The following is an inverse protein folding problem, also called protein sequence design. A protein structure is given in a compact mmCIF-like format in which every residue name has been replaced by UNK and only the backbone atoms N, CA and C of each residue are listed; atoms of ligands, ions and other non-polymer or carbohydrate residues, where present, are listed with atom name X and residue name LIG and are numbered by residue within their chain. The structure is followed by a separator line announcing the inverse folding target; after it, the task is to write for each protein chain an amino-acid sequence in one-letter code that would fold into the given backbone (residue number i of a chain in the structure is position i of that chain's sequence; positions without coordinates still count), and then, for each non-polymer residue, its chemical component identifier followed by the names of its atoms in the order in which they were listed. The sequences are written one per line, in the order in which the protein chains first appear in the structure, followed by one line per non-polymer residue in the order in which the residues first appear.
data_IF_705386407829
#
_entry.id   IF_705386407829
#
_cell.length_a   1.000
_cell.length_b   1.000
_cell.length_c   1.000
_cell.angle_alpha   90.00
_cell.angle_beta   90.00
_cell.angle_gamma   90.00
#
_symmetry.space_group_name_H-M   'P 1'
#
loop_
_entity.id
_entity.type
_entity.pdbx_description
1 polymer ?
#
# COMPACT_ATOMS: atom_id res chain seq x y z
N UNK A 1 -0.72 -4.72 -17.92
CA UNK A 1 0.56 -3.72 -17.50
C UNK A 1 1.56 -4.99 -16.65
N UNK A 2 2.72 -4.70 -17.16
CA UNK A 2 4.33 -5.51 -16.41
C UNK A 2 3.97 -5.03 -15.12
N UNK A 3 4.20 -5.56 -13.92
CA UNK A 3 4.38 -5.71 -12.56
C UNK A 3 5.69 -5.94 -12.28
N UNK A 4 6.57 -4.18 -11.71
CA UNK A 4 7.87 -4.87 -11.25
C UNK A 4 7.79 -5.53 -10.04
N UNK A 5 8.95 -6.66 -9.49
CA UNK A 5 8.60 -7.29 -8.53
C UNK A 5 10.00 -6.28 -7.56
N UNK A 6 9.31 -6.30 -6.43
CA UNK A 6 10.23 -5.41 -5.18
C UNK A 6 10.42 -6.10 -4.12
N UNK A 7 11.34 -6.40 -3.32
CA UNK A 7 11.43 -6.66 -1.84
C UNK A 7 11.87 -5.74 -0.97
N UNK A 8 11.05 -5.19 0.63
CA UNK A 8 11.17 -4.71 0.88
C UNK A 8 11.62 -4.83 2.53
N UNK A 9 12.16 -4.08 3.24
CA UNK A 9 11.91 -4.93 4.86
C UNK A 9 10.33 -3.76 5.58
N UNK A 10 10.12 -4.14 6.09
CA UNK A 10 8.46 -3.23 6.67
C UNK A 10 8.35 -3.92 7.73
N UNK A 11 8.00 -2.78 8.95
CA UNK A 11 7.39 -3.27 10.63
C UNK A 11 6.76 -4.89 10.15
N UNK A 12 6.54 -5.81 10.50
CA UNK A 12 5.70 -6.96 10.89
C UNK A 12 4.39 -6.55 11.24
N UNK A 13 4.12 -5.92 11.93
CA UNK A 13 2.36 -4.93 12.42
C UNK A 13 2.20 -4.19 11.87
N UNK A 14 2.93 -3.34 10.37
CA UNK A 14 2.00 -2.87 9.31
C UNK A 14 1.57 -4.60 8.40
N UNK A 15 2.39 -5.30 8.09
CA UNK A 15 2.28 -6.60 7.59
C UNK A 15 0.85 -7.27 7.71
N UNK A 16 0.72 -7.47 9.23
CA UNK A 16 -0.53 -7.99 9.97
C UNK A 16 -1.64 -6.93 9.48
N UNK A 17 -1.34 -6.23 9.89
CA UNK A 17 -2.91 -4.67 9.42
C UNK A 17 -3.40 -5.04 7.79
N UNK A 18 -2.37 -5.30 7.19
CA UNK A 18 -2.69 -5.34 5.41
C UNK A 18 -3.05 -6.92 5.85
N UNK A 19 -3.22 -7.64 6.36
CA UNK A 19 -3.58 -9.20 6.24
C UNK A 19 -5.28 -9.08 6.68
N UNK A 20 -5.02 -8.18 7.42
CA UNK A 20 -6.82 -8.16 8.33
C UNK A 20 -7.62 -7.26 7.26
N UNK A 21 -6.88 -6.03 6.32
CA UNK A 21 -7.97 -5.25 5.74
C UNK A 21 -7.80 -6.58 4.25
N UNK A 22 -7.02 -7.33 3.46
CA UNK A 22 -7.16 -8.48 2.68
C UNK A 22 -8.36 -9.21 3.11
N UNK A 23 -8.41 -9.82 4.76
CA UNK A 23 -9.22 -10.84 5.02
C UNK A 23 -10.69 -9.63 5.15
N UNK A 24 -10.88 -8.91 5.55
CA UNK A 24 -11.99 -7.90 5.24
C UNK A 24 -12.43 -7.37 3.90
N UNK A 25 -11.51 -7.52 2.75
CA UNK A 25 -12.06 -7.88 1.43
C UNK A 25 -11.76 -6.56 0.88
N UNK A 26 -10.97 -5.52 1.57
CA UNK A 26 -10.75 -4.01 1.35
C UNK A 26 -9.37 -3.78 0.25
N UNK A 27 -8.75 -5.03 0.17
CA UNK A 27 -7.67 -5.81 -0.46
C UNK A 27 -7.96 -6.86 -1.33
N UNK A 28 -7.34 -7.20 -2.42
CA UNK A 28 -7.45 -8.43 -3.24
C UNK A 28 -5.96 -9.33 -2.58
N UNK A 29 -4.89 -8.49 -2.47
CA UNK A 29 -3.92 -9.02 -1.78
C UNK A 29 -2.61 -8.00 -1.39
N UNK A 30 -1.40 -8.17 -0.75
CA UNK A 30 -0.68 -7.55 -0.08
C UNK A 30 0.15 -6.70 -1.26
N UNK A 31 0.28 -6.79 -2.30
CA UNK A 31 0.72 -6.39 -3.43
C UNK A 31 -0.60 -5.37 -3.86
N UNK A 32 -1.73 -5.68 -4.08
CA UNK A 32 -2.91 -4.05 -4.15
C UNK A 32 -2.52 -3.73 -2.98
N UNK A 33 -2.61 -3.76 -1.80
CA UNK A 33 -2.61 -3.05 -0.83
C UNK A 33 -1.52 -1.93 -0.78
N UNK A 34 -0.59 -2.72 -0.93
CA UNK A 34 0.66 -1.45 -0.80
C UNK A 34 1.04 -0.80 -2.43
N UNK A 35 0.24 -1.34 -3.68
CA UNK A 35 0.15 -0.50 -4.74
C UNK A 35 -0.91 0.38 -4.20
N UNK A 36 -1.96 0.56 -3.59
CA UNK A 36 -3.13 1.19 -3.40
C UNK A 36 -2.71 2.40 -2.65
N UNK A 37 -1.78 2.29 -1.53
CA UNK A 37 -1.25 3.16 -0.50
C UNK A 37 -0.59 4.10 -1.26
N UNK A 38 0.46 3.76 -1.98
CA UNK A 38 1.69 4.50 -3.02
C UNK A 38 0.80 5.52 -3.79
N UNK A 39 -0.06 4.66 -4.53
CA UNK A 39 -1.27 5.45 -5.37
C UNK A 39 -1.49 6.65 -4.47
N UNK A 40 -2.34 6.80 -3.51
CA UNK A 40 -2.90 7.70 -2.44
C UNK A 40 -2.28 8.66 -1.98
N UNK A 41 -1.06 7.93 -1.54
CA UNK A 41 0.35 9.08 -1.01
C UNK A 41 0.49 10.15 -2.07
N UNK A 42 0.73 9.43 -3.50
CA UNK A 42 1.08 10.34 -4.14
C UNK A 42 -0.01 11.26 -4.98
N UNK A 43 -1.06 10.90 -5.01
CA UNK A 43 -2.09 11.79 -5.00
C UNK A 43 -2.56 12.67 -4.64
N UNK A 44 -2.26 12.52 -2.80
CA UNK A 44 -2.13 13.28 -1.58
C UNK A 44 -1.08 14.67 -2.14
N UNK A 45 -0.03 13.76 -2.29
CA UNK A 45 1.39 15.36 -2.47
C UNK A 45 0.83 15.87 -3.83
N UNK A 46 -0.01 15.06 -5.09
CA UNK A 46 0.13 16.40 -5.83
C UNK A 46 -0.75 17.49 -5.88
N UNK A 47 -2.15 16.99 -5.16
CA UNK A 47 -2.88 18.10 -4.54
C UNK A 47 -2.03 18.99 -3.29
N UNK A 48 -0.79 18.68 -3.00
CA UNK A 48 -0.69 20.02 -1.64
C UNK A 48 -0.97 19.19 -0.22
N UNK A 49 -1.96 18.17 -0.03
CA UNK A 49 -2.57 17.83 1.49
C UNK A 49 -1.60 17.18 2.24
N UNK A 50 -0.17 16.64 1.25
CA UNK A 50 1.09 16.54 2.33
C UNK A 50 2.12 16.97 1.47
N UNK A 51 2.71 17.23 2.72
CA UNK A 51 4.27 17.66 2.49
C UNK A 51 5.40 16.58 3.21
N UNK A 52 6.41 16.44 3.35
CA UNK A 52 7.37 15.21 3.55
C UNK A 52 8.48 16.38 4.20
#
# INVERSE_FOLDING_TARGET
MVKVKLTISISPELIRWIDEQVEKGYFADRSHAVQYAVIKIKELMEKGEIKF
#
